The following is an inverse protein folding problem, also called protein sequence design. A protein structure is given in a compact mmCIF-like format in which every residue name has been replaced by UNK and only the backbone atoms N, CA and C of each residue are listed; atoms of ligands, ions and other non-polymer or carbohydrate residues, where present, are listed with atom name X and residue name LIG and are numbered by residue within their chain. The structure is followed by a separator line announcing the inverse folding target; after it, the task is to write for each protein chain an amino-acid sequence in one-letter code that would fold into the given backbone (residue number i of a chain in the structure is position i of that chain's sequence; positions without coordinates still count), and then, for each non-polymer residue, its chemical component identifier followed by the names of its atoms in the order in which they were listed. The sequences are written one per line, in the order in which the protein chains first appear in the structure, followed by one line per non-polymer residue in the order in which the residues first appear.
data_IF_971119702130
#
_entry.id   IF_971119702130
#
_cell.length_a   1.000
_cell.length_b   1.000
_cell.length_c   1.000
_cell.angle_alpha   90.00
_cell.angle_beta   90.00
_cell.angle_gamma   90.00
#
_symmetry.space_group_name_H-M   'P 1'
#
loop_
_entity.id
_entity.type
_entity.pdbx_description
1 polymer ?
#
# COMPACT_ATOMS: atom_id res chain seq x y z
N UNK A 1 14.40 -49.08 -24.83
CA UNK A 1 14.91 -49.04 -23.27
C UNK A 1 14.10 -48.09 -22.23
N UNK A 2 12.87 -48.85 -21.57
CA UNK A 2 12.64 -47.82 -20.61
C UNK A 2 13.35 -47.97 -19.17
N UNK A 3 13.91 -46.43 -19.33
CA UNK A 3 14.89 -46.12 -18.26
C UNK A 3 13.49 -45.99 -17.05
N UNK A 4 13.91 -47.17 -15.92
CA UNK A 4 12.86 -46.72 -15.09
C UNK A 4 13.70 -45.63 -14.24
N UNK A 5 13.42 -44.70 -14.69
CA UNK A 5 14.12 -43.68 -13.36
C UNK A 5 14.68 -44.29 -12.54
N UNK A 6 15.77 -44.16 -11.45
CA UNK A 6 16.00 -44.35 -10.09
C UNK A 6 15.16 -43.70 -9.38
N UNK A 7 15.06 -44.44 -8.26
CA UNK A 7 14.29 -43.71 -6.85
C UNK A 7 14.78 -42.53 -6.60
N UNK A 8 14.65 -41.34 -6.45
CA UNK A 8 14.69 -39.73 -6.13
C UNK A 8 14.38 -38.58 -6.97
N UNK A 9 14.38 -37.68 -6.26
CA UNK A 9 14.51 -36.27 -6.92
C UNK A 9 16.04 -36.57 -8.55
N UNK A 10 15.67 -35.55 -9.38
CA UNK A 10 16.75 -35.76 -10.21
C UNK A 10 17.78 -34.71 -9.83
N UNK A 11 18.44 -35.39 -10.12
CA UNK A 11 19.81 -34.48 -10.10
C UNK A 11 20.05 -32.80 -11.05
N UNK A 12 20.55 -31.67 -10.29
CA UNK A 12 20.62 -30.61 -11.51
C UNK A 12 22.00 -30.85 -12.43
N UNK A 13 21.79 -30.20 -13.76
CA UNK A 13 22.57 -30.54 -14.95
C UNK A 13 24.10 -29.75 -14.10
N UNK A 14 25.28 -30.09 -14.90
CA UNK A 14 26.25 -29.36 -14.25
C UNK A 14 26.85 -30.39 -13.12
N UNK A 15 28.25 -28.98 -12.46
CA UNK A 15 28.85 -29.17 -10.84
C UNK A 15 27.91 -28.71 -10.00
N UNK A 16 27.86 -29.39 -8.65
CA UNK A 16 26.91 -28.57 -8.02
C UNK A 16 28.03 -28.47 -7.14
N UNK A 17 27.68 -27.44 -5.89
CA UNK A 17 28.61 -27.19 -4.96
C UNK A 17 28.70 -25.07 -4.50
N UNK A 18 28.44 -24.58 -5.58
CA UNK A 18 28.69 -23.53 -6.22
C UNK A 18 27.12 -22.87 -6.55
N UNK A 19 25.97 -23.10 -5.86
CA UNK A 19 24.73 -23.00 -6.43
C UNK A 19 24.49 -21.62 -5.35
N UNK A 20 24.25 -20.92 -5.80
CA UNK A 20 23.77 -19.25 -5.25
C UNK A 20 22.10 -19.49 -4.24
N UNK A 21 22.13 -19.72 -3.47
CA UNK A 21 20.61 -20.07 -2.32
C UNK A 21 19.85 -18.62 -2.78
N UNK A 22 18.89 -19.38 -3.01
CA UNK A 22 17.40 -18.35 -3.05
C UNK A 22 16.92 -18.10 -1.72
N UNK A 23 15.82 -17.46 -1.53
CA UNK A 23 15.00 -17.36 -0.75
C UNK A 23 13.48 -16.99 -1.09
N UNK A 24 12.58 -17.55 -1.06
CA UNK A 24 11.40 -17.91 -1.50
C UNK A 24 10.53 -17.97 -0.45
N UNK A 25 9.55 -17.55 -0.49
CA UNK A 25 7.74 -16.96 0.45
C UNK A 25 7.21 -18.15 0.04
N UNK A 26 6.76 -19.24 1.05
CA UNK A 26 5.83 -19.97 1.58
C UNK A 26 4.96 -19.97 2.32
N UNK A 27 3.55 -19.65 1.50
CA UNK A 27 2.40 -19.81 2.35
C UNK A 27 1.70 -21.21 3.00
N UNK A 28 1.53 -21.37 4.14
CA UNK A 28 1.32 -22.63 4.71
C UNK A 28 -0.16 -21.90 5.41
N UNK A 29 -1.00 -23.41 6.08
CA UNK A 29 -1.65 -23.02 7.39
C UNK A 29 -1.40 -22.56 8.65
N UNK A 30 -1.94 -22.08 8.85
CA UNK A 30 -2.10 -21.84 10.17
C UNK A 30 -1.66 -22.84 11.12
N UNK A 31 -1.75 -24.18 11.07
CA UNK A 31 -1.39 -25.38 12.00
C UNK A 31 -0.44 -25.78 12.47
N UNK A 32 0.65 -25.77 13.79
CA UNK A 32 1.74 -26.99 14.03
C UNK A 32 2.40 -28.08 12.68
N UNK A 33 1.16 -29.03 12.53
CA UNK A 33 1.05 -30.30 12.11
C UNK A 33 1.36 -29.43 10.44
N UNK A 34 0.97 -28.88 9.62
CA UNK A 34 1.76 -28.46 8.59
C UNK A 34 3.21 -28.00 8.94
N UNK A 35 3.34 -27.02 9.44
CA UNK A 35 4.63 -27.24 9.56
C UNK A 35 5.97 -27.70 9.87
N UNK A 36 5.82 -28.69 10.51
CA UNK A 36 6.25 -29.93 10.97
C UNK A 36 6.66 -30.70 9.78
N UNK A 37 5.33 -30.71 8.85
CA UNK A 37 5.28 -31.15 7.60
C UNK A 37 6.51 -30.76 7.04
N UNK A 38 6.58 -29.76 6.56
CA UNK A 38 6.91 -28.49 5.89
C UNK A 38 8.56 -28.91 5.70
N UNK A 39 8.89 -28.69 7.00
CA UNK A 39 10.15 -29.08 7.72
C UNK A 39 11.15 -29.98 7.70
N UNK A 40 10.31 -31.29 7.89
CA UNK A 40 10.20 -32.55 7.76
C UNK A 40 10.73 -33.02 6.07
N UNK A 41 9.36 -32.50 5.46
CA UNK A 41 10.37 -32.22 3.76
C UNK A 41 11.19 -31.57 3.26
N UNK A 42 11.65 -29.94 3.91
CA UNK A 42 13.10 -29.96 3.55
C UNK A 42 14.03 -30.22 4.10
N UNK A 43 14.33 -31.04 5.68
CA UNK A 43 14.90 -32.13 5.67
C UNK A 43 15.43 -33.00 5.25
N UNK A 44 14.49 -34.10 4.75
CA UNK A 44 14.60 -35.24 3.68
C UNK A 44 15.72 -34.39 2.67
N UNK A 45 15.26 -33.53 2.03
CA UNK A 45 16.24 -33.09 0.76
C UNK A 45 18.02 -33.13 1.14
N UNK A 46 18.15 -32.61 2.73
CA UNK A 46 19.67 -33.05 2.98
C UNK A 46 20.11 -34.18 3.22
N UNK A 47 18.99 -35.21 2.82
CA UNK A 47 19.66 -36.43 2.44
C UNK A 47 19.96 -37.08 1.58
N UNK A 48 21.26 -38.06 0.89
CA UNK A 48 21.65 -38.06 -0.04
C UNK A 48 20.53 -39.26 -0.70
N UNK A 49 19.87 -39.57 -0.18
CA UNK A 49 18.70 -40.79 -0.54
C UNK A 49 17.50 -39.99 -1.45
N UNK A 50 17.60 -38.54 -1.05
CA UNK A 50 15.85 -37.99 -2.09
C UNK A 50 16.53 -37.63 -3.12
N UNK A 51 17.99 -37.91 -3.52
CA UNK A 51 18.05 -37.59 -5.01
C UNK A 51 18.23 -39.13 -5.75
N UNK A 52 18.85 -38.29 -7.05
CA UNK A 52 18.80 -39.54 -8.05
C UNK A 52 20.08 -40.21 -7.85
N UNK A 53 20.33 -41.45 -8.20
CA UNK A 53 21.64 -42.42 -8.23
C UNK A 53 22.29 -42.20 -9.40
N UNK A 54 23.48 -41.72 -8.86
CA UNK A 54 24.55 -41.77 -10.17
C UNK A 54 25.55 -42.41 -10.07
N UNK A 55 26.35 -42.47 -11.37
CA UNK A 55 27.49 -43.23 -10.84
C UNK A 55 28.69 -42.64 -10.16
N UNK A 56 28.55 -41.29 -10.29
CA UNK A 56 29.48 -40.23 -9.86
C UNK A 56 28.75 -39.61 -8.15
N UNK A 57 28.05 -40.51 -7.61
CA UNK A 57 27.65 -40.20 -6.36
C UNK A 57 27.19 -38.03 -6.10
N UNK A 58 26.74 -37.72 -7.32
CA UNK A 58 26.25 -36.33 -7.30
C UNK A 58 25.50 -36.33 -6.12
N UNK A 59 24.75 -37.21 -5.96
CA UNK A 59 23.35 -36.53 -4.75
C UNK A 59 23.55 -36.86 -3.04
N UNK A 60 24.99 -36.90 -2.54
CA UNK A 60 25.67 -36.25 -1.81
C UNK A 60 26.74 -34.96 -1.90
N UNK A 61 26.47 -34.39 -2.81
CA UNK A 61 26.76 -33.17 -3.31
C UNK A 61 25.47 -32.15 -2.78
N UNK A 62 24.19 -32.67 -4.03
CA UNK A 62 23.15 -31.52 -4.17
C UNK A 62 22.56 -31.73 -2.19
N UNK A 63 22.75 -33.08 -1.73
CA UNK A 63 22.60 -32.99 0.07
C UNK A 63 23.02 -32.33 0.79
N UNK A 64 24.55 -32.11 0.41
CA UNK A 64 25.47 -30.91 1.35
C UNK A 64 24.56 -29.30 0.84
N UNK A 65 24.30 -28.85 -0.63
CA UNK A 65 23.73 -27.82 -0.43
C UNK A 65 22.56 -27.26 -0.21
N UNK A 66 21.43 -28.44 -0.24
CA UNK A 66 20.53 -28.28 0.75
C UNK A 66 20.77 -28.16 2.08
N UNK A 67 21.68 -28.48 2.68
CA UNK A 67 21.81 -28.68 4.09
C UNK A 67 22.33 -27.42 4.72
N UNK A 68 23.07 -26.47 3.82
CA UNK A 68 23.18 -25.10 4.10
C UNK A 68 21.81 -24.28 4.11
N UNK A 69 21.07 -24.41 2.76
CA UNK A 69 19.93 -23.57 2.91
C UNK A 69 18.63 -24.28 3.90
N UNK A 70 18.67 -25.39 4.66
CA UNK A 70 18.08 -25.76 5.42
C UNK A 70 18.40 -25.41 6.77
N UNK A 71 19.77 -24.92 7.03
CA UNK A 71 20.40 -24.38 8.48
C UNK A 71 19.66 -23.18 8.22
N UNK A 72 20.26 -22.36 6.71
CA UNK A 72 19.95 -20.86 6.96
C UNK A 72 18.08 -20.72 6.93
N UNK A 73 16.86 -21.69 6.64
CA UNK A 73 16.15 -21.58 6.51
C UNK A 73 15.59 -21.55 8.38
N UNK A 74 16.16 -23.09 8.89
CA UNK A 74 15.96 -23.13 10.11
C UNK A 74 16.24 -21.70 10.89
N UNK A 75 17.70 -21.44 10.86
CA UNK A 75 18.18 -19.98 11.69
C UNK A 75 17.16 -19.21 11.41
N UNK A 76 16.32 -18.98 10.49
CA UNK A 76 15.34 -17.91 10.04
C UNK A 76 14.22 -18.31 10.64
N UNK A 77 13.66 -19.42 11.19
CA UNK A 77 12.84 -19.79 11.79
C UNK A 77 12.68 -19.71 13.06
N UNK A 78 13.87 -20.25 13.56
CA UNK A 78 14.09 -20.58 14.76
C UNK A 78 14.59 -19.46 15.91
N UNK A 79 15.10 -18.89 15.05
CA UNK A 79 15.64 -17.26 16.09
C UNK A 79 15.30 -16.23 14.85
N UNK A 80 13.64 -15.70 15.05
CA UNK A 80 14.18 -14.03 15.39
C UNK A 80 14.67 -13.32 14.51
N UNK A 81 14.71 -13.70 12.75
CA UNK A 81 14.88 -12.83 11.71
C UNK A 81 13.86 -11.60 11.93
N UNK A 82 12.55 -11.79 12.26
CA UNK A 82 11.25 -10.98 13.02
C UNK A 82 11.62 -10.45 14.01
N UNK A 83 12.51 -10.58 14.80
CA UNK A 83 12.73 -10.09 16.22
C UNK A 83 14.15 -9.30 15.94
N UNK A 84 15.40 -9.69 14.64
CA UNK A 84 16.05 -8.53 14.51
C UNK A 84 15.31 -7.73 13.84
N UNK A 85 14.36 -8.03 12.40
CA UNK A 85 13.23 -6.84 11.95
C UNK A 85 12.76 -5.91 12.80
N UNK A 86 12.16 -6.57 14.26
CA UNK A 86 11.54 -6.15 14.93
C UNK A 86 12.16 -5.16 15.73
N UNK A 87 13.60 -5.77 16.40
CA UNK A 87 14.88 -4.75 17.24
C UNK A 87 14.80 -3.91 16.04
N UNK A 88 15.16 -3.84 14.60
CA UNK A 88 15.85 -2.83 13.55
C UNK A 88 14.85 -1.97 13.66
N UNK A 89 13.50 -2.15 13.50
CA UNK A 89 12.46 -1.27 13.33
C UNK A 89 11.83 -0.73 14.68
N UNK A 90 12.38 -1.39 15.89
CA UNK A 90 12.55 -0.89 17.53
C UNK A 90 14.07 0.22 17.49
N UNK A 91 14.88 -0.39 16.76
CA UNK A 91 15.95 0.47 16.61
C UNK A 91 15.54 1.88 15.78
N UNK A 92 15.22 1.80 14.39
CA UNK A 92 14.91 2.80 14.33
C UNK A 92 13.88 3.77 14.66
N UNK A 93 12.75 3.27 15.33
CA UNK A 93 11.71 3.99 16.61
C UNK A 93 12.62 4.61 17.39
N UNK A 94 13.45 3.78 18.30
CA UNK A 94 14.48 4.56 19.65
C UNK A 94 15.07 5.88 18.86
N UNK A 95 15.19 5.17 17.56
CA UNK A 95 16.59 6.36 17.05
C UNK A 95 15.68 7.76 16.80
N UNK A 96 14.75 7.20 16.02
CA UNK A 96 13.50 8.28 15.93
C UNK A 96 13.05 8.67 16.93
N UNK A 97 13.08 8.74 18.18
CA UNK A 97 12.54 8.82 19.97
C UNK A 97 13.63 9.29 20.21
N UNK A 98 15.18 9.00 20.21
CA UNK A 98 16.27 9.35 20.95
C UNK A 98 16.96 10.30 20.22
N UNK A 99 16.61 10.57 18.75
CA UNK A 99 16.95 11.97 18.12
C UNK A 99 16.08 12.67 18.19
N UNK A 100 15.05 12.93 19.07
CA UNK A 100 13.93 13.93 19.42
C UNK A 100 15.02 15.05 20.17
N UNK A 101 16.07 15.15 19.90
CA UNK A 101 16.74 16.59 20.28
C UNK A 101 18.28 16.49 18.62
N UNK A 102 18.34 15.71 17.62
CA UNK A 102 18.58 15.88 16.37
C UNK A 102 17.48 16.27 15.83
N UNK A 103 16.37 16.41 15.72
CA UNK A 103 14.92 16.86 15.26
C UNK A 103 15.19 18.03 16.37
N UNK A 104 16.13 18.95 16.07
CA UNK A 104 15.67 20.96 16.15
C UNK A 104 14.78 20.63 15.45
N UNK A 105 13.58 22.12 15.18
CA UNK A 105 12.54 22.30 14.81
C UNK A 105 12.76 22.33 13.11
N UNK A 106 14.01 21.97 12.45
CA UNK A 106 13.98 21.93 11.59
C UNK A 106 14.88 20.96 10.58
N UNK A 107 14.26 19.64 10.84
CA UNK A 107 14.45 18.33 10.04
C UNK A 107 12.59 18.82 9.25
N UNK A 108 13.22 19.86 8.29
CA UNK A 108 12.33 19.89 6.98
C UNK A 108 12.34 18.07 6.72
N UNK A 109 11.36 17.92 6.84
CA UNK A 109 10.95 16.82 6.01
C UNK A 109 10.88 17.55 4.61
N UNK A 110 11.63 17.18 3.32
CA UNK A 110 11.41 17.78 2.25
C UNK A 110 9.97 17.91 2.31
N UNK A 111 9.69 19.81 2.03
CA UNK A 111 8.09 19.54 2.06
C UNK A 111 7.95 18.99 0.33
N UNK A 112 6.98 18.03 0.34
CA UNK A 112 6.32 17.90 -1.06
C UNK A 112 6.26 19.36 -0.96
N UNK A 113 7.03 19.75 -2.27
CA UNK A 113 6.93 20.76 -3.09
C UNK A 113 4.98 21.13 -2.79
N UNK A 114 4.25 21.63 -1.83
CA UNK A 114 2.88 21.82 -2.48
C UNK A 114 2.89 22.09 -3.99
N UNK A 115 2.03 21.20 -4.17
CA UNK A 115 1.13 21.53 -5.57
C UNK A 115 0.49 22.62 -5.66
N UNK A 116 0.44 23.44 -6.06
CA UNK A 116 -0.64 24.71 -6.40
C UNK A 116 -1.04 24.56 -7.48
N UNK A 117 -2.74 25.06 -7.82
CA UNK A 117 -3.05 25.02 -8.57
C UNK A 117 -4.22 26.50 -8.82
N UNK A 118 -3.77 26.87 -9.70
CA UNK A 118 -4.88 28.41 -10.34
C UNK A 118 -6.19 28.36 -10.74
N UNK A 119 -6.09 26.64 -11.30
CA UNK A 119 -7.40 26.31 -11.93
C UNK A 119 -8.50 26.56 -10.65
N UNK A 120 -9.67 27.66 -10.49
CA UNK A 120 -11.01 27.41 -10.18
C UNK A 120 -11.92 26.78 -11.01
N UNK A 121 -12.36 25.89 -10.37
CA UNK A 121 -13.40 25.10 -11.27
C UNK A 121 -14.21 26.35 -12.25
N UNK A 122 -14.69 26.29 -13.14
CA UNK A 122 -16.08 26.96 -13.66
C UNK A 122 -16.19 28.31 -13.41
N UNK A 123 -14.27 29.10 -12.85
CA UNK A 123 -14.55 30.44 -13.22
C UNK A 123 -13.09 30.48 -14.32
N UNK A 124 -13.56 31.70 -15.15
CA UNK A 124 -12.86 31.89 -15.99
C UNK A 124 -12.74 31.06 -17.41
N UNK A 125 -11.70 31.35 -18.34
CA UNK A 125 -11.66 30.42 -19.41
C UNK A 125 -10.90 28.94 -18.96
N UNK A 126 -11.47 28.06 -19.62
CA UNK A 126 -11.20 26.45 -18.91
C UNK A 126 -9.96 25.93 -19.46
N UNK A 127 -8.90 25.79 -18.91
CA UNK A 127 -7.45 24.97 -19.14
C UNK A 127 -7.10 24.36 -20.52
N UNK A 128 -6.46 24.62 -21.14
CA UNK A 128 -6.39 24.12 -22.50
C UNK A 128 -6.40 22.75 -22.62
N UNK A 129 -5.60 22.03 -21.61
CA UNK A 129 -5.38 20.50 -21.82
C UNK A 129 -6.06 20.16 -20.10
N UNK A 130 -5.96 18.62 -19.84
CA UNK A 130 -6.48 17.92 -18.79
C UNK A 130 -5.26 16.87 -18.56
N UNK A 131 -4.41 17.55 -18.14
CA UNK A 131 -2.73 16.15 -18.34
C UNK A 131 -1.66 16.35 -19.85
N UNK A 132 -2.05 15.34 -20.34
CA UNK A 132 -1.89 15.67 -22.02
C UNK A 132 -2.99 15.64 -23.20
N UNK A 133 -4.12 15.57 -22.42
CA UNK A 133 -5.23 15.42 -23.47
C UNK A 133 -5.60 17.23 -23.73
N UNK A 134 -5.91 17.70 -24.71
CA UNK A 134 -6.65 18.59 -24.87
C UNK A 134 -7.89 19.28 -24.56
N UNK A 135 -8.51 20.26 -23.97
CA UNK A 135 -9.66 20.31 -23.43
C UNK A 135 -10.36 21.73 -23.93
N UNK A 136 -11.52 21.66 -24.84
CA UNK A 136 -12.56 22.26 -25.93
C UNK A 136 -13.07 23.29 -24.53
N UNK A 137 -13.68 22.34 -23.48
CA UNK A 137 -14.47 23.08 -22.72
C UNK A 137 -14.97 23.36 -21.33
N UNK A 138 -15.43 23.68 -20.13
CA UNK A 138 -15.39 23.25 -18.89
C UNK A 138 -16.29 22.13 -18.67
N UNK A 139 -17.15 21.63 -19.95
CA UNK A 139 -17.78 20.66 -19.62
C UNK A 139 -17.30 18.93 -19.47
N UNK A 140 -16.16 19.46 -20.45
CA UNK A 140 -15.54 18.54 -20.97
C UNK A 140 -14.75 18.37 -20.19
N UNK A 141 -13.54 19.33 -19.39
CA UNK A 141 -12.85 19.22 -18.14
C UNK A 141 -13.44 18.58 -16.91
N UNK A 142 -14.73 19.13 -16.45
CA UNK A 142 -15.44 18.48 -15.61
C UNK A 142 -15.93 17.05 -15.57
N UNK A 143 -15.99 16.25 -16.83
CA UNK A 143 -15.97 15.00 -16.97
C UNK A 143 -14.95 13.91 -16.72
N UNK A 144 -13.50 15.09 -17.14
CA UNK A 144 -12.36 14.23 -16.83
C UNK A 144 -12.14 14.26 -15.02
N UNK A 145 -12.34 15.49 -14.77
CA UNK A 145 -11.70 15.87 -13.02
C UNK A 145 -13.09 14.56 -12.59
N UNK A 146 -14.14 14.46 -12.57
CA UNK A 146 -15.05 13.47 -12.10
C UNK A 146 -14.99 12.09 -12.54
N UNK A 147 -14.13 12.06 -13.56
CA UNK A 147 -13.83 10.42 -13.78
C UNK A 147 -12.47 10.06 -12.47
N UNK A 148 -11.69 11.12 -12.31
CA UNK A 148 -10.54 10.80 -11.52
C UNK A 148 -11.07 11.26 -10.23
N UNK A 149 -12.05 12.31 -9.63
CA UNK A 149 -12.62 11.99 -8.46
C UNK A 149 -12.84 10.89 -8.04
N UNK A 150 -14.05 9.70 -9.02
CA UNK A 150 -14.38 8.70 -8.58
C UNK A 150 -12.97 7.75 -8.07
N UNK A 151 -12.32 7.44 -9.03
CA UNK A 151 -11.02 7.15 -9.07
C UNK A 151 -10.15 7.02 -7.95
N UNK A 152 -10.02 8.55 -7.08
CA UNK A 152 -9.66 8.58 -6.08
C UNK A 152 -10.43 8.29 -5.07
N UNK A 153 -11.63 8.06 -4.70
CA UNK A 153 -12.77 7.40 -3.69
C UNK A 153 -12.21 5.79 -3.60
N UNK A 154 -12.46 5.60 -5.13
CA UNK A 154 -12.17 3.97 -5.29
C UNK A 154 -10.30 3.37 -4.66
N UNK A 155 -9.76 4.33 -4.46
CA UNK A 155 -8.25 4.40 -4.33
C UNK A 155 -7.97 4.40 -2.55
N UNK A 156 -8.96 5.54 -2.34
CA UNK A 156 -9.20 5.77 -0.26
C UNK A 156 -9.82 4.69 0.18
N UNK A 157 -10.66 4.13 -0.36
CA UNK A 157 -11.68 2.82 -0.08
C UNK A 157 -10.70 1.55 0.39
N UNK A 158 -9.71 1.60 -0.92
CA UNK A 158 -9.12 -0.04 -0.98
C UNK A 158 -8.07 -0.31 -0.39
N UNK A 159 -7.37 1.30 0.12
CA UNK A 159 -6.69 1.68 1.20
C UNK A 159 -6.80 1.76 2.39
N UNK A 160 -7.97 1.97 2.56
CA UNK A 160 -8.93 1.43 4.14
C UNK A 160 -8.82 0.05 4.49
N UNK A 161 -9.28 -0.38 3.54
CA UNK A 161 -10.08 -2.10 3.04
C UNK A 161 -8.47 -2.85 3.35
N UNK A 162 -7.38 -2.36 2.56
CA UNK A 162 -6.25 -2.92 2.67
C UNK A 162 -5.44 -2.71 4.08
N UNK A 163 -5.22 -1.53 4.58
CA UNK A 163 -5.02 -1.31 5.78
C UNK A 163 -5.57 -2.05 7.24
N UNK A 164 -7.23 -1.87 7.49
CA UNK A 164 -8.07 -2.85 7.83
C UNK A 164 -7.48 -4.62 7.70
N UNK A 165 -7.43 -5.28 6.69
CA UNK A 165 -6.95 -6.57 6.78
C UNK A 165 -5.65 -6.78 6.81
N UNK A 166 -4.55 -5.68 6.66
CA UNK A 166 -3.43 -6.11 7.19
C UNK A 166 -3.06 -6.02 8.83
N UNK A 167 -3.67 -4.82 9.44
CA UNK A 167 -4.03 -4.78 10.93
C UNK A 167 -4.64 -5.76 11.85
N UNK A 168 -5.66 -6.28 11.07
CA UNK A 168 -6.09 -7.37 11.26
C UNK A 168 -5.53 -8.83 11.27
N UNK A 169 -4.76 -8.99 10.11
CA UNK A 169 -3.88 -10.61 9.80
C UNK A 169 -2.65 -10.63 10.36
N UNK A 170 -2.21 -9.14 10.71
CA UNK A 170 -0.99 -9.36 10.93
C UNK A 170 -0.44 -9.01 12.33
N UNK A 171 -0.01 -9.51 13.50
CA UNK A 171 0.64 -9.30 14.75
C UNK A 171 1.85 -8.29 14.72
N UNK A 172 2.12 -8.36 13.26
CA UNK A 172 3.50 -7.62 13.19
C UNK A 172 3.05 -6.04 11.92
N UNK A 173 1.95 -5.30 13.09
CA UNK A 173 1.41 -4.35 12.16
C UNK A 173 1.93 -3.20 11.01
N UNK A 174 3.92 -2.96 11.44
CA UNK A 174 4.53 -1.98 11.09
C UNK A 174 5.00 -2.49 9.40
N UNK A 175 5.71 -3.66 9.15
CA UNK A 175 5.96 -3.93 7.56
C UNK A 175 5.31 -3.62 7.06
N UNK A 176 3.76 -4.41 7.43
CA UNK A 176 2.86 -4.30 6.20
C UNK A 176 1.65 -2.70 5.84
N UNK A 177 1.86 -2.05 7.00
CA UNK A 177 1.63 -0.42 6.79
C UNK A 177 2.49 -0.01 5.87
N UNK A 178 3.65 -0.05 6.00
CA UNK A 178 4.61 0.81 5.55
C UNK A 178 4.63 0.26 3.94
N UNK A 179 4.42 -1.86 3.62
CA UNK A 179 4.13 -2.01 2.66
C UNK A 179 2.56 -1.26 1.73
N UNK A 180 1.98 -1.02 2.34
CA UNK A 180 0.66 -0.12 2.10
C UNK A 180 1.03 0.68 1.44
N UNK A 181 1.56 1.70 2.05
CA UNK A 181 2.19 3.10 2.07
C UNK A 181 2.95 3.11 0.62
N UNK A 182 4.08 1.93 0.46
CA UNK A 182 5.00 1.69 -0.86
C UNK A 182 3.87 1.71 -1.86
N UNK A 183 2.61 0.40 -1.59
CA UNK A 183 2.05 0.40 -3.01
C UNK A 183 1.00 1.47 -2.86
N UNK A 184 0.68 2.12 -2.16
CA UNK A 184 0.23 3.94 -2.82
C UNK A 184 1.11 4.39 -3.10
N UNK A 185 2.48 4.86 -3.04
CA UNK A 185 3.44 5.29 -4.07
C UNK A 185 3.45 4.71 -5.51
N UNK A 186 2.49 3.01 -5.47
CA UNK A 186 2.94 2.33 -7.02
C UNK A 186 1.52 2.74 -7.96
N UNK A 187 0.20 3.17 -7.36
CA UNK A 187 -0.93 3.10 -8.06
C UNK A 187 -0.93 4.53 -8.91
N UNK A 188 0.38 5.45 -9.71
CA UNK A 188 0.17 6.31 -10.67
C UNK A 188 -0.61 7.70 -10.09
N UNK A 189 -1.84 7.54 -9.29
CA UNK A 189 -2.81 8.53 -8.50
C UNK A 189 -1.55 8.92 -7.24
N UNK A 190 -1.34 8.26 -6.86
CA UNK A 190 -0.61 8.70 -5.49
C UNK A 190 0.87 8.86 -5.16
N UNK A 191 2.23 8.86 -6.45
CA UNK A 191 3.15 9.68 -6.29
C UNK A 191 3.60 10.37 -5.58
N UNK A 192 2.90 11.66 -5.61
CA UNK A 192 3.41 12.70 -4.94
C UNK A 192 2.74 12.98 -3.61
N UNK A 193 1.94 12.17 -3.32
CA UNK A 193 1.47 12.24 -1.98
C UNK A 193 1.65 10.99 -1.02
N UNK A 194 2.16 9.82 -1.82
CA UNK A 194 2.01 8.60 -0.58
C UNK A 194 3.89 8.69 -0.30
N UNK A 195 4.66 9.67 -0.98
CA UNK A 195 6.01 9.56 0.41
C UNK A 195 5.80 10.39 0.97
N UNK A 196 5.13 11.36 1.70
CA UNK A 196 4.86 12.33 2.43
C UNK A 196 4.23 11.54 3.45
N UNK A 197 3.13 11.19 3.32
CA UNK A 197 2.16 10.26 4.28
C UNK A 197 3.40 9.24 4.94
N UNK A 198 3.58 8.26 4.01
CA UNK A 198 4.19 6.66 4.27
C UNK A 198 5.28 6.88 5.36
N UNK A 199 6.11 7.69 5.61
CA UNK A 199 6.63 7.53 6.82
C UNK A 199 6.07 8.00 8.03
N UNK A 200 5.20 9.00 8.09
CA UNK A 200 4.97 9.92 9.67
C UNK A 200 3.86 9.13 9.86
N UNK A 201 2.62 8.45 9.28
CA UNK A 201 1.19 7.39 9.81
C UNK A 201 2.44 6.16 10.49
N UNK A 202 3.71 5.38 9.95
CA UNK A 202 3.64 4.56 10.33
C UNK A 202 4.58 4.47 11.88
N UNK A 203 5.08 6.02 12.36
CA UNK A 203 5.70 6.34 13.62
C UNK A 203 4.31 6.93 14.54
N UNK A 204 3.71 7.07 13.53
CA UNK A 204 2.50 7.58 14.65
C UNK A 204 1.18 6.64 15.29
N UNK A 205 1.02 5.52 14.37
CA UNK A 205 -0.23 4.55 14.85
C UNK A 205 0.41 3.58 15.54
N UNK A 206 1.72 3.39 16.14
CA UNK A 206 2.17 2.03 16.30
C UNK A 206 1.54 1.90 17.91
N UNK A 207 0.91 2.83 18.59
CA UNK A 207 0.69 2.83 19.93
C UNK A 207 -0.73 2.04 20.07
N UNK A 208 -1.29 1.17 19.55
CA UNK A 208 -2.46 0.40 20.62
C UNK A 208 -4.13 0.63 19.76
N UNK A 209 -3.80 1.87 19.76
CA UNK A 209 -5.55 1.81 19.38
C UNK A 209 -6.28 1.64 17.82
N UNK A 210 -5.74 0.98 17.37
CA UNK A 210 -5.96 0.85 15.63
C UNK A 210 -6.87 -0.40 15.04
N UNK A 211 -6.70 -1.25 15.99
CA UNK A 211 -7.31 -2.64 15.30
C UNK A 211 -8.76 -2.36 15.21
N UNK A 212 -9.46 -1.59 16.06
CA UNK A 212 -11.23 -1.34 15.61
C UNK A 212 -11.40 0.14 15.10
N UNK A 213 -10.59 1.12 14.81
CA UNK A 213 -10.67 2.14 14.27
C UNK A 213 -10.58 1.78 12.42
N UNK A 214 -10.29 0.75 11.99
CA UNK A 214 -10.48 0.99 10.27
C UNK A 214 -11.73 -0.12 10.14
N UNK A 215 -12.27 -0.46 11.37
CA UNK A 215 -13.19 -1.85 11.17
C UNK A 215 -14.78 -0.77 10.57
N UNK A 216 -15.26 -1.04 9.12
CA UNK A 216 -16.18 -0.23 8.22
C UNK A 216 -15.34 0.73 7.86
N UNK A 217 -14.48 1.64 7.54
CA UNK A 217 -13.89 2.27 7.07
C UNK A 217 -13.95 2.51 5.28
N UNK A 218 -13.70 1.57 4.54
CA UNK A 218 -13.94 1.70 3.17
C UNK A 218 -15.51 1.10 3.14
N UNK A 219 -16.60 1.02 3.75
CA UNK A 219 -17.54 1.19 3.77
C UNK A 219 -18.50 2.46 3.98
N UNK A 220 -17.60 3.26 4.96
CA UNK A 220 -17.82 4.74 5.13
C UNK A 220 -17.21 5.76 4.12
N UNK A 221 -16.37 5.32 3.40
CA UNK A 221 -15.65 6.11 2.42
C UNK A 221 -16.63 6.22 0.93
N UNK A 222 -16.99 4.77 1.22
CA UNK A 222 -18.01 4.79 -0.38
C UNK A 222 -19.58 5.00 -0.35
N UNK A 223 -19.84 5.04 1.54
CA UNK A 223 -20.99 5.84 1.62
C UNK A 223 -21.22 7.11 1.60
N UNK A 224 -19.99 8.27 1.78
CA UNK A 224 -19.62 9.02 1.32
C UNK A 224 -18.85 9.86 -0.01
N UNK A 225 -18.69 8.79 -0.99
CA UNK A 225 -18.20 8.59 -1.84
C UNK A 225 -19.08 10.39 -2.80
N UNK A 226 -20.06 10.47 -2.55
CA UNK A 226 -21.09 11.75 -3.60
C UNK A 226 -20.56 12.69 -2.96
N UNK A 227 -19.92 12.98 -1.61
CA UNK A 227 -20.12 13.92 -0.86
C UNK A 227 -18.14 14.42 -1.31
N UNK A 228 -17.41 13.27 -1.16
CA UNK A 228 -15.87 13.53 -1.43
C UNK A 228 -15.80 14.18 -3.01
N UNK A 229 -17.36 13.43 -3.72
CA UNK A 229 -16.39 13.73 -5.32
C UNK A 229 -16.93 14.80 -5.44
N UNK A 230 -18.02 15.56 -5.20
CA UNK A 230 -18.53 17.05 -5.51
C UNK A 230 -17.55 18.08 -4.61
N UNK A 231 -17.12 17.57 -3.01
CA UNK A 231 -15.94 18.69 -2.78
C UNK A 231 -14.93 18.87 -3.73
N UNK A 232 -14.48 17.98 -4.51
CA UNK A 232 -13.62 17.78 -5.17
C UNK A 232 -14.05 18.80 -6.87
N UNK A 233 -14.93 18.47 -7.01
CA UNK A 233 -15.75 18.80 -8.07
C UNK A 233 -15.95 20.49 -8.18
N UNK A 234 -16.37 20.94 -6.81
CA UNK A 234 -16.72 22.51 -6.82
C UNK A 234 -15.84 23.20 -5.95
N UNK A 235 -14.78 22.73 -5.48
CA UNK A 235 -13.57 23.38 -4.90
C UNK A 235 -13.95 23.61 -3.54
N UNK A 236 -14.54 22.89 -2.84
CA UNK A 236 -14.69 22.46 -1.94
C UNK A 236 -13.61 21.63 -0.95
N UNK A 237 -13.90 21.78 0.91
CA UNK A 237 -13.32 21.22 1.50
C UNK A 237 -12.62 20.02 1.52
N UNK A 238 -12.26 19.13 0.63
CA UNK A 238 -12.07 17.53 1.07
C UNK A 238 -11.38 17.31 1.86
N UNK A 239 -10.69 17.79 2.82
CA UNK A 239 -10.03 16.95 4.01
C UNK A 239 -11.39 17.35 4.77
N UNK A 240 -12.47 17.82 4.94
CA UNK A 240 -13.47 18.04 5.53
C UNK A 240 -14.66 17.04 5.21
N UNK A 241 -14.71 16.81 4.06
CA UNK A 241 -15.73 15.83 3.24
C UNK A 241 -15.15 14.30 3.57
N UNK A 242 -13.85 14.06 3.51
CA UNK A 242 -13.16 12.83 3.84
C UNK A 242 -13.29 12.39 5.70
N UNK A 243 -13.00 13.64 6.37
CA UNK A 243 -13.46 13.80 8.30
C UNK A 243 -14.72 13.55 8.09
N UNK A 244 -15.89 13.87 7.76
CA UNK A 244 -16.99 13.74 8.17
C UNK A 244 -17.58 12.05 7.56
N UNK A 245 -16.87 11.62 6.44
CA UNK A 245 -17.22 10.52 6.21
C UNK A 245 -17.21 9.24 7.30
N UNK A 246 -15.92 9.68 7.64
CA UNK A 246 -15.33 8.36 8.71
C UNK A 246 -16.11 8.60 10.07
N UNK A 247 -16.63 9.70 10.78
CA UNK A 247 -16.30 10.00 11.67
C UNK A 247 -15.34 10.53 12.47
N UNK A 248 -15.74 11.18 13.45
CA UNK A 248 -15.10 11.70 14.76
C UNK A 248 -14.34 11.17 15.60
N UNK A 249 -13.63 10.34 15.06
CA UNK A 249 -12.35 9.11 15.99
C UNK A 249 -11.32 9.79 15.67
N UNK A 250 -10.36 9.40 16.87
CA UNK A 250 -9.34 10.27 17.13
C UNK A 250 -8.09 9.80 16.27
N UNK A 251 -8.56 9.06 15.95
CA UNK A 251 -7.22 8.31 15.02
C UNK A 251 -7.47 8.11 13.39
N UNK A 252 -8.23 8.93 13.13
CA UNK A 252 -8.74 9.46 11.86
C UNK A 252 -8.00 10.59 11.80
N UNK A 253 -8.40 11.63 12.59
CA UNK A 253 -7.66 13.10 12.74
C UNK A 253 -6.40 13.16 12.77
N UNK A 254 -5.64 11.92 13.49
CA UNK A 254 -4.29 11.93 13.50
C UNK A 254 -3.77 11.52 12.13
N UNK A 255 -4.26 10.57 11.46
CA UNK A 255 -4.01 10.06 10.60
C UNK A 255 -3.95 11.28 9.16
N UNK A 256 -5.26 12.20 9.07
CA UNK A 256 -5.56 12.62 8.08
C UNK A 256 -4.84 13.93 8.18
N UNK A 257 -4.44 14.59 9.28
CA UNK A 257 -3.32 16.14 9.18
C UNK A 257 -1.98 15.92 8.14
N UNK A 258 -1.76 14.55 8.25
CA UNK A 258 -0.88 14.28 7.36
C UNK A 258 -0.86 14.24 5.41
N UNK A 259 -2.50 13.83 5.11
CA UNK A 259 -2.47 14.03 4.00
C UNK A 259 -2.84 15.26 3.12
N UNK A 260 -2.08 15.53 2.41
CA UNK A 260 -2.22 16.86 1.66
C UNK A 260 -3.54 16.85 0.57
N UNK A 261 -4.34 17.19 1.16
CA UNK A 261 -5.85 17.08 0.37
C UNK A 261 -5.78 18.39 -0.71
N UNK A 262 -5.33 19.50 -0.10
CA UNK A 262 -5.03 20.85 -1.43
C UNK A 262 -4.41 20.41 -2.57
N UNK A 263 -3.08 19.75 -2.35
CA UNK A 263 -2.42 19.30 -2.98
C UNK A 263 -3.00 18.11 -4.23
N UNK A 264 -3.46 16.90 -3.30
CA UNK A 264 -4.27 15.96 -4.28
C UNK A 264 -4.85 16.71 -5.24
N UNK A 265 -5.91 17.79 -4.76
CA UNK A 265 -7.04 18.13 -5.22
C UNK A 265 -6.40 19.44 -6.48
N UNK A 266 -5.01 19.90 -6.26
CA UNK A 266 -4.68 20.61 -7.26
C UNK A 266 -3.84 19.69 -8.41
N UNK A 267 -3.18 18.55 -7.67
CA UNK A 267 -2.77 17.62 -9.08
C UNK A 267 -3.96 16.74 -10.06
N UNK A 268 -4.96 16.47 -9.15
CA UNK A 268 -6.57 16.04 -10.14
C UNK A 268 -6.72 17.43 -11.02
N UNK A 269 -6.80 18.70 -10.52
CA UNK A 269 -7.28 20.03 -11.55
C UNK A 269 -6.14 20.29 -13.06
N UNK A 270 -5.09 19.69 -12.47
CA UNK A 270 -4.33 20.08 -13.63
C UNK A 270 -4.20 18.53 -14.63
N UNK A 271 -5.15 17.52 -14.17
CA UNK A 271 -4.52 16.37 -14.49
C UNK A 271 -3.27 15.88 -14.60
N UNK A 272 -2.69 15.88 -13.89
CA UNK A 272 -1.18 15.18 -13.74
C UNK A 272 -0.32 16.04 -12.76
N UNK A 273 1.06 15.54 -12.66
CA UNK A 273 2.60 16.55 -11.86
C UNK A 273 3.76 15.93 -12.38
N UNK A 274 4.32 16.90 -12.83
CA UNK A 274 5.99 16.11 -13.67
C UNK A 274 6.28 15.32 -14.52
N UNK A 275 5.15 15.43 -15.43
CA UNK A 275 4.99 14.51 -17.08
C UNK A 275 4.63 13.11 -16.04
N UNK A 276 3.97 12.72 -15.28
CA UNK A 276 3.18 11.63 -14.97
C UNK A 276 1.63 12.23 -15.03
N UNK A 277 0.70 11.93 -16.11
CA UNK A 277 -0.80 12.20 -16.05
C UNK A 277 -1.58 11.33 -15.82
N UNK A 278 -2.42 11.71 -15.33
CA UNK A 278 -3.88 10.72 -14.61
C UNK A 278 -4.63 10.61 -16.19
N UNK A 279 -5.69 9.47 -16.08
CA UNK A 279 -6.19 8.96 -17.45
C UNK A 279 -7.14 9.84 -17.49
N UNK A 280 -7.23 10.21 -18.82
CA UNK A 280 -8.30 11.43 -19.53
C UNK A 280 -9.64 10.21 -19.77
N UNK A 281 -10.07 8.85 -19.20
CA UNK A 281 -11.21 8.86 -19.47
C UNK A 281 -12.82 9.69 -18.81
N UNK A 282 -14.05 9.26 -19.04
CA UNK A 282 -14.98 10.39 -19.04
C UNK A 282 -16.31 8.52 -18.26
N UNK A 283 -16.79 9.57 -17.28
CA UNK A 283 -17.72 8.40 -17.03
C UNK A 283 -19.59 9.81 -17.05
N UNK A 284 -20.27 8.65 -17.18
CA UNK A 284 -21.71 9.36 -17.45
C UNK A 284 -22.40 9.36 -16.16
N UNK A 285 -21.99 9.11 -15.23
CA UNK A 285 -22.37 9.15 -13.56
C UNK A 285 -21.90 10.07 -12.90
N UNK A 286 -21.28 11.30 -13.67
CA UNK A 286 -21.17 12.58 -12.96
C UNK A 286 -22.30 13.94 -12.81
N UNK A 287 -22.89 13.47 -13.41
CA UNK A 287 -24.26 14.20 -13.27
C UNK A 287 -24.89 14.58 -11.79
N UNK A 288 -24.50 14.21 -10.77
CA UNK A 288 -25.57 14.68 -9.23
C UNK A 288 -24.66 16.03 -9.06
N UNK A 289 -23.38 16.18 -9.18
CA UNK A 289 -22.55 17.54 -8.40
C UNK A 289 -22.40 19.04 -9.43
N UNK A 290 -22.92 18.60 -10.66
CA UNK A 290 -23.01 20.12 -11.44
C UNK A 290 -24.31 20.48 -11.07
N UNK A 291 -25.22 20.13 -10.30
CA UNK A 291 -26.53 20.96 -10.27
C UNK A 291 -26.34 21.60 -9.02
N UNK A 292 -26.47 23.11 -8.86
CA UNK A 292 -26.24 23.50 -7.95
C UNK A 292 -27.43 23.72 -6.44
N UNK A 293 -28.75 22.76 -7.25
CA UNK A 293 -29.43 22.81 -6.57
C UNK A 293 -29.62 21.28 -5.71
N UNK A 294 -28.88 20.05 -6.22
CA UNK A 294 -28.37 18.97 -6.19
C UNK A 294 -27.73 19.01 -4.78
N UNK A 295 -26.76 19.15 -4.58
CA UNK A 295 -25.63 19.31 -3.87
C UNK A 295 -26.41 19.65 -2.15
N UNK A 296 -26.58 20.94 -2.20
CA UNK A 296 -27.03 22.15 -1.20
C UNK A 296 -28.41 21.36 -0.17
N UNK A 297 -28.81 20.49 -0.72
CA UNK A 297 -29.98 20.33 0.40
C UNK A 297 -29.57 18.96 1.44
N UNK A 298 -29.00 18.30 0.68
CA UNK A 298 -28.45 16.51 1.67
C UNK A 298 -26.91 17.41 3.02
N UNK A 299 -26.12 18.31 2.76
CA UNK A 299 -25.40 18.70 3.57
C UNK A 299 -25.98 19.57 5.06
N UNK A 300 -27.58 20.05 4.86
CA UNK A 300 -28.07 20.47 6.65
C UNK A 300 -28.41 18.96 7.43
N UNK A 301 -28.77 18.23 6.90
CA UNK A 301 -29.92 17.54 7.83
C UNK A 301 -29.37 15.66 8.66
N UNK A 302 -27.95 15.91 8.28
CA UNK A 302 -27.87 14.24 8.52
C UNK A 302 -27.07 14.23 10.01
N UNK A 303 -26.35 15.14 10.76
CA UNK A 303 -25.77 14.65 12.12
C UNK A 303 -26.75 15.43 13.44
N UNK A 304 -28.11 15.34 13.45
CA UNK A 304 -29.27 15.28 14.67
C UNK A 304 -29.73 13.90 14.80
N UNK A 305 -29.09 12.58 15.12
CA UNK A 305 -29.58 11.79 15.85
C UNK A 305 -28.33 10.95 16.93
#
# INVERSE_FOLDING_TARGET
MTQKNPPGYPLPDGELGEDDIVCQLVYLPDRPEYWQALFDGLHYFTKWRAWERDTDKRGKEAAANWREAFELTAECWRMTCLDELTTTVEDILFLMQNKKDCCDDNVTYLPTEEVETDIEPNVGDPPDTYGETEVADWDEWNEYLCYTAHQYVDYLASVSDNLYVATRTSSIGLGVIAAGLSLLAASGIGLPIAFGVAATVVAGIALLTVLTTFDDSETDIEDARNDIVCAIMTDGDLGQAVEDALGSDTAWDVFYQWIPFDTAKAIMYEGGHDGEYLPAETKDDCAPCLDPLGCGDVWVNHKTG
#
